data_IF_778264314851
#
_entry.id   IF_778264314851
#
_cell.length_a   1.000
_cell.length_b   1.000
_cell.length_c   1.000
_cell.angle_alpha   90.00
_cell.angle_beta   90.00
_cell.angle_gamma   90.00
#
_symmetry.space_group_name_H-M   'P 1'
#
loop_
_entity.id
_entity.type
_entity.pdbx_description
1 polymer ?
#
# COMPACT_ATOMS: atom_id res chain seq x y z
N UNK A 1 4.58 25.35 0.82
CA UNK A 1 3.42 25.08 0.04
C UNK A 1 3.11 23.95 -0.30
N UNK A 2 1.94 23.09 -0.12
CA UNK A 2 1.94 21.81 -0.79
C UNK A 2 1.44 21.86 -2.30
N UNK A 3 2.05 21.01 -3.23
CA UNK A 3 2.08 21.24 -4.82
C UNK A 3 0.39 20.18 -4.68
N UNK A 4 0.00 21.02 -5.97
CA UNK A 4 -1.61 20.68 -6.28
C UNK A 4 -1.91 18.81 -6.20
N UNK A 5 -0.47 18.18 -6.94
CA UNK A 5 -0.87 17.10 -6.93
C UNK A 5 -0.38 16.40 -5.19
N UNK A 6 0.18 16.88 -4.83
CA UNK A 6 0.30 16.39 -3.17
C UNK A 6 -0.91 16.61 -2.36
N UNK A 7 -1.74 17.54 -2.92
CA UNK A 7 -3.11 17.76 -2.55
C UNK A 7 -4.00 16.66 -2.38
N UNK A 8 -3.82 16.14 -3.70
CA UNK A 8 -4.66 14.81 -4.06
C UNK A 8 -4.30 13.83 -3.40
N UNK A 9 -2.88 13.46 -2.98
CA UNK A 9 -2.65 12.21 -2.30
C UNK A 9 -2.93 12.53 -1.04
N UNK A 10 -2.82 13.85 -0.05
CA UNK A 10 -3.40 14.12 1.08
C UNK A 10 -4.91 13.95 1.35
N UNK A 11 -5.62 14.35 0.29
CA UNK A 11 -6.97 14.30 0.25
C UNK A 11 -7.60 12.76 0.28
N UNK A 12 -7.07 12.03 -0.80
CA UNK A 12 -7.16 10.82 -0.53
C UNK A 12 -7.11 9.64 1.05
N UNK A 13 -5.71 10.04 0.98
CA UNK A 13 -5.55 9.55 2.57
C UNK A 13 -6.36 9.99 3.85
N UNK A 14 -6.58 11.14 3.66
CA UNK A 14 -7.58 11.13 4.75
C UNK A 14 -8.94 10.73 4.33
N UNK A 15 -9.84 11.00 3.29
CA UNK A 15 -10.97 10.16 2.92
C UNK A 15 -10.71 8.67 3.27
N UNK A 16 -9.63 8.43 3.02
CA UNK A 16 -9.29 6.16 3.23
C UNK A 16 -9.41 6.85 4.69
N UNK A 17 -9.03 7.45 5.60
CA UNK A 17 -8.82 7.48 7.29
C UNK A 17 -10.28 7.96 7.34
N UNK A 18 -11.07 8.62 7.44
CA UNK A 18 -12.11 8.74 7.67
C UNK A 18 -13.07 7.95 7.38
N UNK A 19 -13.11 7.49 6.04
CA UNK A 19 -13.66 6.42 5.21
C UNK A 19 -14.90 6.69 4.78
N UNK A 20 -14.48 7.57 4.14
CA UNK A 20 -15.17 8.41 3.18
C UNK A 20 -15.03 8.35 1.57
N UNK A 21 -13.66 7.59 1.73
CA UNK A 21 -13.81 7.97 -0.10
C UNK A 21 -14.15 6.91 -0.55
N UNK A 22 -14.89 7.33 -1.82
CA UNK A 22 -15.99 6.08 -2.76
C UNK A 22 -14.41 4.84 -3.10
N UNK A 23 -15.40 3.49 -2.78
CA UNK A 23 -14.96 2.79 -3.21
C UNK A 23 -14.26 2.35 -4.39
N UNK A 24 -14.82 3.04 -5.25
CA UNK A 24 -13.89 2.96 -6.70
C UNK A 24 -12.74 3.77 -7.01
N UNK A 25 -12.62 4.63 -5.96
CA UNK A 25 -11.26 5.48 -5.49
C UNK A 25 -9.90 4.47 -5.21
N UNK A 26 -10.15 3.41 -4.27
CA UNK A 26 -9.51 2.66 -3.64
C UNK A 26 -9.00 1.50 -4.74
N UNK A 27 -8.12 2.37 -5.60
CA UNK A 27 -7.38 1.34 -6.39
C UNK A 27 -5.82 0.99 -6.26
N UNK A 28 -5.06 0.53 -6.61
CA UNK A 28 -4.19 -0.16 -6.91
C UNK A 28 -3.05 1.02 -6.33
N UNK A 29 -3.30 2.09 -7.27
CA UNK A 29 -2.60 3.07 -6.86
C UNK A 29 -2.72 4.46 -6.01
N UNK A 30 -4.14 4.09 -5.56
CA UNK A 30 -4.79 4.17 -4.44
C UNK A 30 -3.80 4.23 -2.98
N UNK A 31 -3.82 3.38 -3.17
CA UNK A 31 -2.99 2.05 -2.18
C UNK A 31 -1.92 2.32 -1.91
N UNK A 32 -0.80 2.64 -3.08
CA UNK A 32 0.68 3.36 -2.78
C UNK A 32 0.63 4.53 -2.35
N UNK A 33 -0.70 5.42 -2.98
CA UNK A 33 -0.37 6.55 -2.47
C UNK A 33 -0.84 6.94 -1.26
N UNK A 34 -1.64 5.99 -0.19
CA UNK A 34 -1.48 6.38 0.70
C UNK A 34 -0.14 5.82 1.43
N UNK A 35 0.20 4.82 1.38
CA UNK A 35 1.33 4.20 1.87
C UNK A 35 2.44 5.14 1.69
N UNK A 36 2.36 5.49 0.92
CA UNK A 36 3.57 6.52 0.50
C UNK A 36 3.26 7.93 1.76
N UNK A 37 1.82 8.52 1.49
CA UNK A 37 1.45 9.77 2.71
C UNK A 37 1.92 9.38 3.91
N UNK A 38 1.51 8.42 4.43
CA UNK A 38 1.75 7.54 6.02
C UNK A 38 3.06 7.28 5.97
N UNK A 39 3.82 6.87 5.15
CA UNK A 39 5.45 6.50 5.31
C UNK A 39 5.97 8.23 5.55
N UNK A 40 5.78 8.82 4.77
CA UNK A 40 6.39 10.42 4.97
C UNK A 40 6.41 11.30 6.24
N UNK A 41 4.88 10.41 6.85
CA UNK A 41 4.93 11.09 8.26
C UNK A 41 5.37 10.66 9.49
N UNK A 42 6.24 11.66 9.68
CA UNK A 42 7.16 11.44 11.21
C UNK A 42 6.41 11.01 12.70
N UNK A 43 4.98 11.37 12.33
CA UNK A 43 3.96 10.79 13.22
C UNK A 43 3.19 9.37 13.41
N UNK A 44 3.71 8.86 12.29
CA UNK A 44 2.73 7.64 11.97
C UNK A 44 3.61 6.66 11.47
N UNK A 45 3.66 5.63 12.40
CA UNK A 45 4.29 4.45 12.70
C UNK A 45 3.40 3.56 11.17
N UNK A 46 3.93 3.50 10.02
CA UNK A 46 2.80 3.11 8.48
C UNK A 46 2.66 1.74 8.72
N UNK A 47 4.23 1.21 9.27
CA UNK A 47 3.77 -0.35 9.18
C UNK A 47 2.73 -0.75 10.04
N UNK A 48 2.52 -0.13 11.31
CA UNK A 48 1.76 -0.81 12.63
C UNK A 48 0.29 -0.40 12.47
N UNK A 49 0.08 1.23 11.77
CA UNK A 49 -0.94 2.12 11.70
C UNK A 49 -2.12 1.56 10.18
N UNK A 50 -1.42 1.31 9.02
CA UNK A 50 -2.11 1.04 7.60
C UNK A 50 -2.78 -0.32 7.95
N UNK A 51 -2.28 -1.60 8.19
CA UNK A 51 -3.16 -2.44 8.70
C UNK A 51 -4.68 -2.06 9.02
N UNK A 52 -4.90 -1.75 9.99
CA UNK A 52 -5.77 -1.30 11.19
C UNK A 52 -6.44 -0.60 10.34
N UNK A 53 -6.02 0.32 9.28
CA UNK A 53 -6.77 1.76 8.83
C UNK A 53 -7.28 0.61 7.45
N UNK A 54 -6.83 -0.12 6.87
CA UNK A 54 -7.56 -1.00 5.64
C UNK A 54 -8.13 -1.58 6.25
N UNK A 55 -8.15 -2.36 7.42
CA UNK A 55 -9.73 -3.19 7.96
C UNK A 55 -10.48 -2.64 8.56
N UNK A 56 -10.77 -1.04 8.86
CA UNK A 56 -11.44 -0.38 8.87
C UNK A 56 -12.65 -0.06 8.00
N UNK A 57 -11.58 0.75 7.22
CA UNK A 57 -12.18 0.98 5.43
C UNK A 57 -12.76 -0.29 5.14
N UNK A 58 -12.30 -1.27 5.17
CA UNK A 58 -12.95 -2.85 4.05
C UNK A 58 -14.45 -2.33 4.90
N UNK A 59 -14.51 -3.03 6.55
CA UNK A 59 -15.78 -3.19 7.32
C UNK A 59 -16.55 -1.76 6.52
N UNK A 60 -16.16 -0.40 6.78
CA UNK A 60 -17.06 0.68 6.44
C UNK A 60 -17.41 0.68 5.06
N UNK A 61 -17.23 0.06 4.03
CA UNK A 61 -17.43 -0.08 2.80
C UNK A 61 -17.89 -1.51 2.19
N UNK A 62 -18.27 -2.71 3.70
CA UNK A 62 -18.81 -3.49 3.25
C UNK A 62 -18.26 -5.09 3.22
N UNK A 63 -16.93 -4.42 3.00
CA UNK A 63 -15.88 -5.88 2.98
C UNK A 63 -15.80 -6.77 3.84
N UNK A 64 -15.67 -8.14 4.29
CA UNK A 64 -15.40 -8.61 5.44
C UNK A 64 -13.96 -8.70 5.37
N UNK A 65 -13.42 -8.78 6.66
CA UNK A 65 -11.86 -9.39 7.05
C UNK A 65 -11.63 -10.51 7.26
N UNK A 66 -11.79 -11.42 6.38
CA UNK A 66 -11.52 -12.95 6.74
C UNK A 66 -10.61 -14.10 6.54
N UNK A 67 -10.27 -14.67 6.79
CA UNK A 67 -9.08 -15.79 6.06
C UNK A 67 -9.52 -16.21 4.21
N UNK A 68 -10.16 -15.44 3.26
CA UNK A 68 -10.60 -15.30 2.21
C UNK A 68 -10.45 -14.55 1.47
N UNK A 69 -11.07 -13.24 2.53
CA UNK A 69 -11.19 -11.97 1.92
C UNK A 69 -10.72 -10.65 2.56
N UNK A 70 -10.21 -9.70 1.89
CA UNK A 70 -10.47 -8.61 2.75
C UNK A 70 -9.42 -8.17 2.99
N UNK A 71 -8.54 -7.65 4.16
CA UNK A 71 -7.10 -7.17 4.21
C UNK A 71 -6.07 -8.69 4.58
N UNK A 72 -4.58 -8.46 3.75
CA UNK A 72 -4.05 -9.76 3.34
C UNK A 72 -2.89 -8.82 4.44
N UNK A 73 -2.16 -9.73 5.27
CA UNK A 73 -0.67 -8.73 5.84
C UNK A 73 0.38 -8.72 4.92
N UNK A 74 0.79 -9.86 4.16
CA UNK A 74 1.42 -10.31 3.21
C UNK A 74 1.67 -9.07 2.14
N UNK A 75 0.53 -8.87 1.12
CA UNK A 75 0.33 -7.91 0.43
C UNK A 75 0.96 -6.44 0.84
N UNK A 76 0.40 -5.96 2.13
CA UNK A 76 0.06 -5.16 2.90
C UNK A 76 1.69 -4.64 3.33
N UNK A 77 2.42 -5.57 3.63
CA UNK A 77 3.75 -5.33 4.27
C UNK A 77 4.62 -5.33 3.47
N UNK A 78 4.54 -5.94 2.05
CA UNK A 78 5.46 -6.02 0.82
C UNK A 78 5.36 -5.24 -0.15
N UNK A 79 3.98 -4.27 -0.21
CA UNK A 79 3.47 -3.00 -0.41
C UNK A 79 4.18 -2.01 -0.28
N UNK A 80 3.84 -2.08 1.68
CA UNK A 80 4.91 -1.31 2.18
C UNK A 80 6.22 -0.87 1.79
N UNK A 81 7.01 -1.72 1.93
CA UNK A 81 8.35 -1.96 1.76
C UNK A 81 8.94 -1.70 0.07
N UNK A 82 7.72 -1.86 -0.19
CA UNK A 82 8.39 -1.15 -2.05
C UNK A 82 7.92 0.44 -2.03
N UNK A 83 7.32 0.75 -1.42
CA UNK A 83 6.74 2.14 -1.54
C UNK A 83 8.44 3.31 -0.72
N UNK A 84 8.34 2.32 0.66
CA UNK A 84 9.74 2.73 1.83
C UNK A 84 10.41 3.06 0.74
N UNK A 85 10.88 1.96 0.20
CA UNK A 85 12.70 1.91 -0.52
C UNK A 85 12.42 3.28 -2.13
N UNK A 86 11.05 3.69 -2.76
CA UNK A 86 11.01 4.66 -3.49
C UNK A 86 11.14 5.93 -2.66
N UNK A 87 10.75 5.73 -1.81
CA UNK A 87 10.83 7.44 -0.88
C UNK A 87 12.18 7.83 -0.38
N UNK A 88 12.53 6.41 -0.20
CA UNK A 88 14.01 6.38 0.47
C UNK A 88 15.05 7.27 -0.25
N UNK A 89 14.68 6.45 -1.76
CA UNK A 89 15.61 7.23 -2.66
C UNK A 89 15.33 8.14 -4.07
N UNK A 90 14.35 8.81 -3.15
CA UNK A 90 14.27 9.85 -3.90
C UNK A 90 14.78 11.08 -3.88
N UNK A 91 14.88 11.73 -4.61
CA UNK A 91 16.25 13.25 -4.20
C UNK A 91 15.56 13.80 -3.01
N UNK A 92 16.62 14.98 -2.29
CA UNK A 92 14.96 16.10 -1.63
C UNK A 92 14.51 17.13 -2.52
N UNK A 93 13.75 17.19 -2.01
CA UNK A 93 12.39 18.02 -2.66
C UNK A 93 11.88 17.29 -3.39
N UNK A 94 12.25 16.12 -3.49
CA UNK A 94 10.81 15.44 -4.57
C UNK A 94 9.50 15.65 -3.72
N UNK A 95 8.83 15.92 -4.88
CA UNK A 95 6.95 15.34 -3.68
C UNK A 95 6.57 14.14 -3.92
N UNK A 96 5.74 13.68 -3.14
CA UNK A 96 5.15 12.51 -3.09
C UNK A 96 3.94 12.19 -4.63
N UNK A 97 3.81 12.94 -5.08
CA UNK A 97 3.00 12.89 -6.65
C UNK A 97 4.15 12.35 -7.39
N UNK A 98 5.36 12.92 -7.12
CA UNK A 98 6.72 12.61 -8.17
C UNK A 98 6.98 10.61 -7.86
N UNK A 99 7.26 10.71 -6.45
CA UNK A 99 7.83 9.61 -5.87
C UNK A 99 6.54 8.08 -6.33
N UNK A 100 5.16 8.95 -6.29
CA UNK A 100 4.10 7.85 -6.57
C UNK A 100 4.38 7.85 -8.14
N UNK A 101 4.76 9.00 -8.82
CA UNK A 101 4.81 8.63 -10.35
C UNK A 101 5.89 7.45 -10.85
N UNK A 102 6.94 7.58 -10.38
CA UNK A 102 7.92 6.73 -10.35
C UNK A 102 7.73 5.46 -10.14
N UNK A 103 6.92 4.96 -8.72
CA UNK A 103 6.95 3.52 -8.24
C UNK A 103 5.74 3.14 -9.29
N UNK A 104 4.48 4.30 -10.15
CA UNK A 104 3.50 3.22 -10.58
C UNK A 104 4.24 3.20 -11.77
N UNK A 105 5.29 4.16 -12.44
CA UNK A 105 5.67 3.57 -14.00
C UNK A 105 6.91 2.50 -13.77
N UNK A 106 6.94 2.10 -12.59
CA UNK A 106 7.83 0.97 -12.57
C UNK A 106 7.17 -0.76 -12.29
N UNK A 107 7.58 -1.45 -12.25
CA UNK A 107 7.39 -3.02 -12.15
C UNK A 107 6.18 -3.12 -11.28
N UNK A 108 6.01 -2.63 -9.78
CA UNK A 108 5.41 -2.33 -8.99
C UNK A 108 4.07 -1.33 -9.34
N UNK A 109 3.84 -0.76 -10.68
CA UNK A 109 2.65 -0.39 -10.89
C UNK A 109 1.44 -1.40 -10.85
N UNK A 110 1.95 -2.46 -11.49
CA UNK A 110 1.24 -3.38 -11.86
C UNK A 110 1.11 -4.21 -10.93
N UNK A 111 -0.59 -4.61 -10.83
CA UNK A 111 -0.99 -5.23 -9.68
C UNK A 111 -0.29 -6.37 -9.37
N UNK A 112 -0.44 -7.38 -10.54
CA UNK A 112 0.27 -8.44 -10.48
C UNK A 112 1.80 -9.33 -10.20
N UNK A 113 2.24 -7.86 -9.55
CA UNK A 113 3.98 -7.83 -9.56
C UNK A 113 4.43 -8.58 -8.44
N UNK A 114 3.93 -8.82 -7.36
CA UNK A 114 3.92 -10.06 -6.41
C UNK A 114 4.10 -11.55 -6.68
N UNK A 115 3.38 -11.77 -7.85
CA UNK A 115 4.17 -13.52 -8.32
C UNK A 115 4.69 -13.71 -9.15
N UNK A 116 6.28 -12.77 -9.58
CA UNK A 116 7.40 -12.97 -9.55
C UNK A 116 8.02 -13.26 -8.37
N UNK A 117 7.84 -12.82 -7.12
CA UNK A 117 7.97 -13.68 -5.72
C UNK A 117 7.52 -14.43 -5.22
N UNK A 118 5.78 -14.22 -4.98
CA UNK A 118 5.48 -15.64 -4.10
C UNK A 118 4.32 -15.89 -5.40
N UNK A 119 4.52 -17.67 -5.30
CA UNK A 119 3.54 -18.15 -6.37
C UNK A 119 1.64 -18.01 -5.85
N UNK A 120 1.18 -18.39 -6.80
CA UNK A 120 -0.38 -18.07 -5.52
C UNK A 120 -0.98 -18.58 -4.55
N UNK A 121 -0.58 -20.13 -4.86
CA UNK A 121 -1.03 -21.15 -3.77
C UNK A 121 -0.33 -20.31 -2.29
N UNK A 122 1.18 -19.45 -2.17
CA UNK A 122 1.34 -19.49 -0.99
C UNK A 122 0.89 -18.13 -0.63
N UNK A 123 1.01 -16.83 -1.64
CA UNK A 123 0.60 -15.81 -1.93
C UNK A 123 -0.77 -15.77 -1.04
N UNK A 124 -1.49 -16.53 -1.65
CA UNK A 124 -3.61 -16.52 -0.78
C UNK A 124 -3.69 -17.74 0.03
N UNK A 125 -2.75 -18.01 0.36
CA UNK A 125 -2.29 -19.14 1.80
C UNK A 125 -3.39 -18.11 3.05
N UNK A 126 -3.64 -19.11 3.84
CA UNK A 126 -4.43 -18.53 5.00
C UNK A 126 -3.18 -17.61 5.94
N UNK A 127 -2.14 -18.48 5.69
CA UNK A 127 -0.98 -18.02 6.74
C UNK A 127 -0.25 -16.65 6.12
N UNK A 128 -0.41 -16.45 5.03
CA UNK A 128 0.00 -15.45 4.15
C UNK A 128 -1.01 -14.14 4.71
N UNK A 129 -2.16 -14.64 4.51
CA UNK A 129 -3.46 -13.48 5.07
C UNK A 129 -3.07 -12.54 6.23
N UNK A 130 -2.55 -13.92 7.43
CA UNK A 130 -2.69 -13.34 8.50
C UNK A 130 -1.37 -12.71 8.88
N UNK A 131 -0.14 -13.20 8.23
CA UNK A 131 1.01 -12.36 8.89
C UNK A 131 1.70 -12.53 7.62
N UNK A 132 3.18 -11.99 8.10
CA UNK A 132 4.12 -11.59 6.75
C UNK A 132 4.72 -13.49 6.51
N UNK A 133 4.57 -13.66 5.22
CA UNK A 133 5.51 -15.13 4.69
C UNK A 133 6.14 -14.48 3.90
N UNK A 134 7.45 -15.14 4.04
CA UNK A 134 8.47 -14.83 2.99
C UNK A 134 8.24 -14.88 1.24
N UNK A 135 8.42 -14.63 0.29
CA UNK A 135 8.41 -15.03 -1.21
C UNK A 135 9.26 -16.35 -1.10
N UNK A 136 8.78 -17.33 -2.03
CA UNK A 136 8.57 -18.84 -2.34
C UNK A 136 9.26 -19.04 -3.55
N UNK A 137 9.34 -18.17 -4.30
CA UNK A 137 9.78 -17.69 -5.93
C UNK A 137 11.20 -17.55 -5.83
N UNK A 138 11.19 -16.28 -5.50
CA UNK A 138 12.24 -14.68 -5.55
C UNK A 138 12.25 -13.72 -4.49
N UNK A 139 13.13 -13.69 -4.61
CA UNK A 139 13.77 -13.03 -2.86
C UNK A 139 13.26 -11.52 -3.60
N UNK A 140 12.56 -10.29 -2.40
CA UNK A 140 12.66 -9.28 -2.61
C UNK A 140 14.13 -8.42 -3.20
N UNK A 141 14.17 -7.29 -4.14
CA UNK A 141 15.17 -6.80 -3.97
C UNK A 141 16.15 -5.42 -2.91
N UNK A 142 14.82 -5.69 -2.05
CA UNK A 142 15.32 -5.06 -1.07
C UNK A 142 14.89 -5.27 0.48
#
# INVERSE_FOLDING_TARGET
MPRPEDADIKRLTRQFIDKTLPKEEWTHRAHFAVALCLLADANVDAYAEMPQMIRAYNEATGVANTDTEGYHETITIASLRAAEVFLQAAAPNTSLAQTLRALMDSRYGKSNWLFEHWSRTHLFSVEARRSWQAPDLSDLPF
#
